data_IF_422694208547
#
_entry.id   IF_422694208547
#
_cell.length_a   1.000
_cell.length_b   1.000
_cell.length_c   1.000
_cell.angle_alpha   90.00
_cell.angle_beta   90.00
_cell.angle_gamma   90.00
#
_symmetry.space_group_name_H-M   'P 1'
#
loop_
_entity.id
_entity.type
_entity.pdbx_description
1 polymer ?
#
# COMPACT_ATOMS: atom_id res chain seq x y z
N UNK A 1 18.92 -2.21 1.15
CA UNK A 1 18.92 -1.91 1.95
C UNK A 1 19.20 -2.92 3.41
N UNK A 2 20.03 -2.28 4.48
CA UNK A 2 20.66 -3.10 5.38
C UNK A 2 19.21 -3.97 6.39
N UNK A 3 19.03 -5.20 6.18
CA UNK A 3 17.68 -5.81 7.12
C UNK A 3 18.07 -5.79 8.55
N UNK A 4 19.29 -5.61 8.77
CA UNK A 4 19.58 -5.90 9.76
C UNK A 4 19.49 -4.86 10.95
N UNK A 5 18.92 -3.68 10.01
CA UNK A 5 18.95 -1.96 10.68
C UNK A 5 17.57 -1.55 10.94
N UNK A 6 16.46 -2.64 10.10
CA UNK A 6 15.27 -2.41 10.45
C UNK A 6 14.53 -2.54 11.72
N UNK A 7 13.73 -1.85 12.81
CA UNK A 7 13.32 -2.12 13.30
C UNK A 7 11.93 -2.77 13.35
N UNK A 8 11.55 -3.49 12.04
CA UNK A 8 10.69 -4.06 11.66
C UNK A 8 10.62 -4.86 10.48
N UNK A 9 10.61 -6.15 10.85
CA UNK A 9 10.78 -6.77 9.61
C UNK A 9 9.31 -7.08 8.64
N UNK A 10 9.79 -6.89 7.15
CA UNK A 10 8.61 -6.68 6.01
C UNK A 10 7.52 -7.62 6.03
N UNK A 11 8.06 -8.55 6.42
CA UNK A 11 7.02 -9.62 7.07
C UNK A 11 5.54 -9.36 7.59
N UNK A 12 6.75 -8.98 8.86
CA UNK A 12 5.35 -7.93 9.80
C UNK A 12 4.32 -7.39 9.53
N UNK A 13 4.91 -6.22 8.82
CA UNK A 13 4.20 -5.67 8.18
C UNK A 13 2.91 -6.46 7.02
N UNK A 14 3.80 -7.06 6.44
CA UNK A 14 2.55 -7.75 5.40
C UNK A 14 1.62 -8.48 6.43
N UNK A 15 1.96 -9.44 7.24
CA UNK A 15 0.97 -10.37 7.88
C UNK A 15 -0.26 -9.68 8.85
N UNK A 16 0.15 -8.04 9.10
CA UNK A 16 -0.84 -6.96 9.88
C UNK A 16 -1.36 -6.71 8.59
N UNK A 17 -1.42 -6.12 7.52
CA UNK A 17 -2.38 -5.67 6.72
C UNK A 17 -2.86 -7.23 6.04
N UNK A 18 -2.21 -8.09 6.07
CA UNK A 18 -3.75 -9.52 5.77
C UNK A 18 -4.67 -9.48 6.41
N UNK A 19 -4.64 -9.28 7.89
CA UNK A 19 -5.30 -9.25 8.84
C UNK A 19 -6.50 -8.60 8.94
N UNK A 20 -5.80 -7.09 8.55
CA UNK A 20 -7.26 -6.11 8.21
C UNK A 20 -7.47 -5.92 6.93
N UNK A 21 -7.34 -7.12 6.19
CA UNK A 21 -7.86 -6.31 4.71
C UNK A 21 -7.28 -5.41 3.93
N UNK A 22 -6.25 -4.90 4.17
CA UNK A 22 -5.74 -3.51 3.74
C UNK A 22 -4.54 -3.97 3.04
N UNK A 23 -3.90 -3.49 1.75
CA UNK A 23 -2.76 -3.56 1.16
C UNK A 23 -1.29 -2.57 2.02
N UNK A 24 -0.53 -3.36 2.04
CA UNK A 24 0.86 -3.12 2.48
C UNK A 24 1.57 -2.27 1.73
N UNK A 25 2.58 -1.53 1.70
CA UNK A 25 3.30 -0.73 1.30
C UNK A 25 4.65 -0.30 1.72
N UNK A 26 5.90 -0.63 1.54
CA UNK A 26 7.07 0.17 2.09
C UNK A 26 7.42 1.02 1.06
N UNK A 27 7.58 2.57 1.55
CA UNK A 27 8.15 3.71 0.83
C UNK A 27 9.33 3.97 1.56
N UNK A 28 9.73 4.79 0.57
CA UNK A 28 11.05 6.22 1.46
C UNK A 28 11.11 7.38 0.38
N UNK A 29 10.26 8.24 1.22
CA UNK A 29 9.87 9.61 0.85
C UNK A 29 11.70 10.33 0.16
N UNK A 30 12.56 10.07 1.48
CA UNK A 30 13.83 10.07 1.15
C UNK A 30 14.52 9.71 -0.08
N UNK A 31 14.47 9.03 -0.52
CA UNK A 31 15.22 8.31 -1.80
C UNK A 31 13.72 8.11 -2.61
N UNK A 32 13.04 8.51 -2.89
CA UNK A 32 11.85 8.81 -3.65
C UNK A 32 11.07 7.28 -3.91
N UNK A 33 11.76 6.42 -3.42
CA UNK A 33 10.91 4.84 -3.72
C UNK A 33 9.62 4.67 -3.22
N UNK A 34 9.00 4.02 -4.39
CA UNK A 34 7.41 3.84 -3.75
C UNK A 34 6.80 4.85 -3.92
N UNK A 35 6.64 6.35 -3.56
CA UNK A 35 5.99 7.46 -3.39
C UNK A 35 5.08 7.50 -4.15
N UNK A 36 5.13 7.55 -5.47
CA UNK A 36 3.92 7.34 -6.96
C UNK A 36 3.19 6.48 -6.80
N UNK A 37 3.56 5.18 -6.68
CA UNK A 37 3.06 3.41 -6.12
C UNK A 37 1.81 3.52 -5.66
N UNK A 38 2.28 4.28 -4.27
CA UNK A 38 0.95 4.89 -2.78
C UNK A 38 0.18 5.23 -3.73
N UNK A 39 0.45 6.63 -4.02
CA UNK A 39 -0.57 7.73 -4.05
C UNK A 39 -1.69 6.67 -5.49
N UNK A 40 -0.71 6.26 -6.72
CA UNK A 40 -1.19 5.92 -7.56
C UNK A 40 -2.37 4.69 -7.23
N UNK A 41 -2.13 3.72 -6.36
CA UNK A 41 -2.83 2.63 -6.15
C UNK A 41 -4.05 3.24 -5.29
N UNK A 42 -4.06 4.42 -3.94
CA UNK A 42 -5.09 4.48 -3.77
C UNK A 42 -5.91 5.40 -4.81
N UNK A 43 -5.45 6.16 -5.60
CA UNK A 43 -6.73 6.85 -6.41
C UNK A 43 -6.79 5.74 -7.11
N UNK A 44 -6.70 4.88 -8.12
CA UNK A 44 -7.24 3.57 -8.54
C UNK A 44 -8.05 3.16 -7.94
N UNK A 45 -8.05 2.71 -6.94
CA UNK A 45 -9.07 1.73 -5.73
C UNK A 45 -9.74 2.68 -5.37
N UNK A 46 -9.86 4.30 -5.73
CA UNK A 46 -11.07 5.05 -4.87
C UNK A 46 -11.54 4.84 -6.46
N UNK A 47 -11.06 5.62 -7.70
CA UNK A 47 -12.00 5.29 -8.84
C UNK A 47 -12.81 4.24 -9.24
N UNK A 48 -12.28 2.73 -9.01
CA UNK A 48 -12.48 1.68 -9.45
C UNK A 48 -14.11 1.69 -8.54
N UNK A 49 -14.02 1.91 -7.62
CA UNK A 49 -15.11 1.39 -6.50
C UNK A 49 -16.08 2.36 -6.55
N UNK A 50 -15.83 4.02 -7.50
CA UNK A 50 -16.77 4.67 -7.57
C UNK A 50 -17.78 4.37 -8.70
N UNK A 51 -16.81 3.33 -10.19
CA UNK A 51 -17.09 3.13 -11.20
C UNK A 51 -17.90 2.12 -11.01
N UNK A 52 -17.93 1.23 -10.09
CA UNK A 52 -18.53 -0.04 -9.63
C UNK A 52 -19.89 0.24 -9.22
N UNK A 53 -19.79 0.98 -7.84
CA UNK A 53 -20.87 1.54 -7.68
C UNK A 53 -22.05 2.09 -8.44
N UNK A 54 -21.41 2.96 -8.89
CA UNK A 54 -22.56 3.44 -10.29
C UNK A 54 -23.17 2.19 -11.15
N UNK A 55 -22.28 1.43 -11.82
CA UNK A 55 -22.88 0.66 -12.52
C UNK A 55 -23.94 -0.06 -11.93
N UNK A 56 -23.77 -0.55 -10.83
CA UNK A 56 -25.21 -1.13 -9.96
C UNK A 56 -25.99 -0.59 -9.54
N UNK A 57 -26.22 0.91 -9.98
CA UNK A 57 -27.16 1.42 -9.74
C UNK A 57 -27.70 1.72 -11.03
#
# INVERSE_FOLDING_TARGET
MDESKRGVATATGQELADKYGIKFFETSAKADLNVNHVFFSIAHDIIHRLTETNSMS
#
